data_IF_392698816320
#
_entry.id   IF_392698816320
#
_cell.length_a   1.000
_cell.length_b   1.000
_cell.length_c   1.000
_cell.angle_alpha   90.00
_cell.angle_beta   90.00
_cell.angle_gamma   90.00
#
_symmetry.space_group_name_H-M   'P 1'
#
loop_
_entity.id
_entity.type
_entity.pdbx_description
1 polymer ?
#
# COMPACT_ATOMS: atom_id res chain seq x y z
N UNK A 1 4.40 22.68 13.99
CA UNK A 1 4.61 21.76 12.99
C UNK A 1 3.20 21.28 13.15
N UNK A 2 2.69 20.57 12.17
CA UNK A 2 1.65 20.40 11.61
C UNK A 2 1.81 18.53 11.47
N UNK A 3 0.88 17.74 11.44
CA UNK A 3 0.79 16.21 11.33
C UNK A 3 0.31 15.77 10.12
N UNK A 4 1.14 14.51 9.81
CA UNK A 4 0.24 14.02 8.65
C UNK A 4 -0.90 12.68 9.25
N UNK A 5 -2.01 13.47 8.89
CA UNK A 5 -3.20 13.01 8.79
C UNK A 5 -3.87 12.71 7.16
N UNK A 6 -4.34 11.53 7.58
CA UNK A 6 -5.05 10.62 5.98
C UNK A 6 -6.05 12.24 5.49
N UNK A 7 -5.77 11.91 4.73
CA UNK A 7 -7.01 12.70 3.61
C UNK A 7 -8.27 11.68 3.40
N UNK A 8 -9.48 12.62 2.76
CA UNK A 8 -11.06 11.96 2.64
C UNK A 8 -10.54 10.89 1.46
N UNK A 9 -10.72 9.47 1.73
CA UNK A 9 -10.81 8.78 0.53
C UNK A 9 -11.41 8.91 -0.60
N UNK A 10 -10.72 8.52 -1.45
CA UNK A 10 -11.04 8.99 -3.03
C UNK A 10 -12.20 7.47 -3.79
N UNK A 11 -13.27 8.14 -4.38
CA UNK A 11 -14.17 7.55 -4.49
C UNK A 11 -13.63 7.07 -6.50
N UNK A 12 -12.84 5.69 -6.85
CA UNK A 12 -12.34 5.67 -7.63
C UNK A 12 -13.32 5.78 -8.79
N UNK A 13 -12.92 5.42 -10.31
CA UNK A 13 -13.69 5.74 -11.19
C UNK A 13 -13.40 4.10 -11.53
N UNK A 14 -14.88 3.59 -11.53
CA UNK A 14 -14.37 2.09 -12.02
C UNK A 14 -14.35 1.76 -13.29
N UNK A 15 -14.84 2.91 -14.25
CA UNK A 15 -13.74 1.96 -15.63
C UNK A 15 -12.48 2.66 -15.65
N UNK A 16 -11.79 3.10 -15.00
CA UNK A 16 -9.99 3.32 -14.79
C UNK A 16 -9.60 1.95 -13.79
N UNK A 17 -10.24 0.98 -13.41
CA UNK A 17 -9.83 0.49 -12.14
C UNK A 17 -9.99 -1.28 -13.05
N UNK A 18 -9.74 -2.22 -12.47
CA UNK A 18 -9.78 -3.77 -12.96
C UNK A 18 -9.20 -4.36 -11.77
N UNK A 19 -9.52 -5.70 -11.46
CA UNK A 19 -9.15 -6.50 -9.86
C UNK A 19 -7.69 -6.98 -11.07
N UNK A 20 -7.06 -7.22 -9.69
CA UNK A 20 -5.56 -8.10 -10.38
C UNK A 20 -5.44 -9.29 -10.35
N UNK A 21 -6.84 -10.15 -10.40
CA UNK A 21 -6.86 -11.32 -10.84
C UNK A 21 -7.69 -11.38 -12.21
N UNK A 22 -8.51 -10.76 -12.42
CA UNK A 22 -9.50 -10.27 -13.66
C UNK A 22 -8.17 -9.82 -14.35
N UNK A 23 -7.25 -9.06 -14.13
CA UNK A 23 -6.14 -8.59 -15.19
C UNK A 23 -4.56 -9.73 -15.38
N UNK A 24 -4.95 -10.40 -14.02
CA UNK A 24 -3.85 -11.70 -14.36
C UNK A 24 -4.43 -13.09 -15.76
N UNK A 25 -5.95 -12.89 -15.44
CA UNK A 25 -6.77 -13.41 -16.39
C UNK A 25 -6.27 -13.26 -17.94
N UNK A 26 -6.66 -11.79 -17.96
CA UNK A 26 -6.97 -11.10 -19.30
C UNK A 26 -5.37 -11.00 -20.22
N UNK A 27 -4.60 -11.40 -19.17
CA UNK A 27 -3.05 -11.71 -19.97
C UNK A 27 -2.42 -13.04 -20.72
N UNK A 28 -3.61 -13.61 -20.19
CA UNK A 28 -3.47 -15.26 -20.59
C UNK A 28 -4.36 -15.30 -22.37
N UNK A 29 -5.23 -14.51 -22.92
CA UNK A 29 -5.94 -14.43 -23.54
C UNK A 29 -5.30 -14.28 -25.14
N UNK A 30 -5.86 -14.51 -26.44
CA UNK A 30 -5.35 -14.35 -27.73
C UNK A 30 -4.69 -12.64 -28.05
N UNK A 31 -5.15 -11.94 -27.20
CA UNK A 31 -5.10 -10.99 -27.69
C UNK A 31 -4.89 -10.26 -26.44
N UNK A 32 -3.70 -10.36 -25.10
CA UNK A 32 -2.85 -9.54 -24.09
C UNK A 32 -2.78 -8.42 -24.41
N UNK A 33 -3.62 -7.85 -23.35
CA UNK A 33 -3.22 -6.30 -23.43
C UNK A 33 -1.99 -5.49 -22.84
N UNK A 34 -1.58 -4.92 -23.14
CA UNK A 34 -0.05 -4.39 -22.80
C UNK A 34 0.42 -4.29 -21.33
N UNK A 35 0.70 -4.44 -20.44
CA UNK A 35 1.01 -4.17 -19.43
C UNK A 35 2.41 -3.39 -19.19
N UNK A 36 1.79 -1.93 -18.36
CA UNK A 36 2.78 -0.69 -18.14
C UNK A 36 3.39 -0.55 -16.90
N UNK A 37 4.25 -0.64 -16.42
CA UNK A 37 4.87 -0.81 -14.78
C UNK A 37 4.97 1.08 -15.11
N UNK A 38 4.17 1.81 -13.94
CA UNK A 38 4.24 3.13 -14.05
C UNK A 38 4.69 3.52 -12.96
N UNK A 39 5.37 2.26 -11.96
CA UNK A 39 6.25 2.94 -10.97
C UNK A 39 7.55 4.36 -10.52
N UNK A 40 7.81 4.52 -9.59
CA UNK A 40 9.07 4.95 -10.15
C UNK A 40 10.05 4.95 -10.33
N UNK A 41 11.08 5.12 -11.50
CA UNK A 41 11.69 4.72 -12.12
C UNK A 41 13.13 3.58 -11.04
N UNK A 42 13.26 4.03 -9.63
CA UNK A 42 13.79 3.66 -8.75
C UNK A 42 13.42 2.39 -8.36
N UNK A 43 12.28 2.05 -7.92
CA UNK A 43 11.28 0.70 -8.27
C UNK A 43 11.26 -0.24 -9.23
N UNK A 44 11.40 0.46 -10.43
CA UNK A 44 11.41 -0.37 -12.05
C UNK A 44 12.67 -0.95 -11.70
N UNK A 45 13.72 -0.03 -11.42
CA UNK A 45 15.03 -0.43 -11.54
C UNK A 45 15.32 -1.66 -10.52
N UNK A 46 14.77 -1.71 -9.77
CA UNK A 46 15.27 -2.21 -8.49
C UNK A 46 14.34 -4.00 -8.74
N UNK A 47 13.14 -3.79 -8.45
CA UNK A 47 12.44 -4.95 -9.14
C UNK A 47 11.86 -5.00 -10.22
N UNK A 48 12.29 -5.09 -11.63
CA UNK A 48 11.58 -5.16 -12.54
C UNK A 48 10.12 -6.09 -13.08
N UNK A 49 9.04 -5.47 -13.50
CA UNK A 49 8.05 -6.70 -13.88
C UNK A 49 8.36 -7.54 -15.35
N UNK A 50 8.53 -8.69 -15.13
CA UNK A 50 8.81 -9.07 -16.31
C UNK A 50 7.70 -8.95 -17.30
N UNK A 51 7.74 -8.56 -18.72
CA UNK A 51 6.91 -8.61 -19.86
C UNK A 51 6.19 -6.97 -19.67
N UNK A 52 6.35 -6.17 -18.51
CA UNK A 52 5.50 -5.10 -18.47
C UNK A 52 6.69 -3.94 -19.55
N UNK A 53 6.50 -3.17 -20.03
CA UNK A 53 6.52 -1.40 -20.53
C UNK A 53 6.83 -1.08 -19.28
N UNK A 54 8.33 -0.90 -19.38
CA UNK A 54 8.63 0.31 -18.08
C UNK A 54 8.28 1.61 -18.61
N UNK A 55 7.63 2.65 -17.82
CA UNK A 55 7.20 3.67 -18.67
C UNK A 55 6.67 4.92 -17.51
N UNK A 56 7.16 5.85 -16.68
CA UNK A 56 6.50 6.75 -15.89
C UNK A 56 5.16 7.08 -16.26
N UNK A 57 4.19 6.93 -15.12
CA UNK A 57 3.09 7.59 -15.33
C UNK A 57 3.05 9.24 -16.30
N UNK A 58 3.81 10.19 -15.94
CA UNK A 58 4.10 10.70 -16.52
C UNK A 58 4.64 11.07 -17.95
N UNK A 59 5.13 9.74 -18.30
CA UNK A 59 5.67 9.45 -19.90
C UNK A 59 4.29 9.02 -20.97
N UNK A 60 3.33 8.40 -20.07
CA UNK A 60 2.11 7.74 -21.24
C UNK A 60 1.82 8.85 -21.87
N UNK A 61 1.43 9.79 -22.03
CA UNK A 61 0.57 10.25 -22.99
C UNK A 61 1.66 10.82 -24.01
N UNK A 62 2.62 10.66 -24.20
CA UNK A 62 3.66 10.80 -25.19
C UNK A 62 3.68 9.84 -26.06
N UNK A 63 2.82 8.10 -25.85
CA UNK A 63 3.02 6.88 -26.08
C UNK A 63 1.91 6.68 -27.20
N UNK A 64 1.93 7.77 -28.33
CA UNK A 64 0.49 7.39 -28.79
C UNK A 64 0.41 6.10 -29.67
N UNK A 65 1.11 5.23 -30.13
CA UNK A 65 1.12 3.52 -30.34
C UNK A 65 0.09 2.83 -29.41
N UNK A 66 0.19 3.06 -27.54
CA UNK A 66 -0.40 2.38 -26.48
C UNK A 66 -2.27 3.33 -26.49
N UNK A 67 -2.66 4.33 -27.64
CA UNK A 67 -4.00 5.15 -27.68
C UNK A 67 -5.15 3.79 -27.61
N UNK A 68 -4.45 3.02 -29.00
CA UNK A 68 -5.41 2.17 -29.82
C UNK A 68 -5.48 0.46 -29.09
N UNK A 69 -4.32 0.34 -28.42
CA UNK A 69 -4.00 -0.74 -27.71
C UNK A 69 -5.28 -0.61 -26.40
N UNK A 70 -5.17 -2.65 -26.08
CA UNK A 70 -5.92 -2.68 -24.61
C UNK A 70 -4.31 -2.16 -23.59
N UNK A 71 -4.55 -1.67 -22.43
CA UNK A 71 -3.33 -1.68 -21.42
C UNK A 71 -4.02 -1.55 -20.07
N UNK A 72 -2.84 -2.18 -19.70
CA UNK A 72 -2.91 -2.16 -17.78
C UNK A 72 -1.84 -1.84 -17.12
N UNK A 73 -2.53 -0.75 -16.65
CA UNK A 73 -1.03 -0.43 -15.68
C UNK A 73 -0.93 -1.02 -14.64
N UNK A 74 0.29 -0.90 -13.92
CA UNK A 74 1.07 -1.31 -12.49
C UNK A 74 1.57 -0.37 -11.76
N UNK A 75 1.01 0.46 -10.82
CA UNK A 75 1.33 1.52 -10.12
C UNK A 75 2.19 0.55 -8.67
N UNK A 76 2.31 1.42 -8.01
CA UNK A 76 3.02 0.92 -6.56
C UNK A 76 1.51 0.62 -5.94
N UNK A 77 0.49 0.78 -5.90
CA UNK A 77 -0.94 0.27 -5.08
C UNK A 77 -1.07 1.17 -3.93
N UNK A 78 0.06 2.47 -3.57
CA UNK A 78 -0.21 2.94 -2.58
C UNK A 78 -0.55 4.40 -3.40
N UNK A 79 -0.38 4.85 -4.34
CA UNK A 79 -0.75 5.74 -5.53
C UNK A 79 -1.88 6.09 -6.06
N UNK A 80 -3.08 5.52 -5.37
CA UNK A 80 -4.19 5.25 -6.24
C UNK A 80 -5.08 6.42 -6.66
N UNK A 81 -5.00 7.94 -6.38
CA UNK A 81 -5.18 8.94 -6.36
C UNK A 81 -4.48 9.65 -7.69
N UNK A 82 -3.28 9.51 -7.76
CA UNK A 82 -2.22 9.82 -9.08
C UNK A 82 -2.73 9.09 -10.27
N UNK A 83 -2.93 7.49 -10.13
CA UNK A 83 -3.19 6.50 -11.17
C UNK A 83 -4.78 6.75 -11.41
N UNK A 84 -5.14 6.94 -11.03
CA UNK A 84 -6.86 7.67 -11.51
C UNK A 84 -6.85 8.81 -12.14
N UNK A 85 -6.67 9.70 -11.87
CA UNK A 85 -6.22 11.13 -12.46
C UNK A 85 -5.90 10.98 -13.47
N UNK A 86 -4.38 10.51 -13.40
CA UNK A 86 -3.91 10.36 -15.24
C UNK A 86 -4.68 8.53 -16.13
N UNK A 87 -5.31 7.74 -15.53
CA UNK A 87 -6.01 7.24 -15.90
C UNK A 87 -7.21 8.18 -17.17
N UNK A 88 -8.10 8.88 -15.97
CA UNK A 88 -9.29 9.76 -16.36
C UNK A 88 -9.04 11.06 -17.99
N UNK A 89 -7.50 11.45 -17.23
CA UNK A 89 -7.09 12.57 -17.99
C UNK A 89 -6.74 11.53 -19.63
N UNK A 90 -5.52 10.44 -19.47
CA UNK A 90 -5.30 9.59 -20.43
C UNK A 90 -6.56 8.98 -21.55
N UNK A 91 -7.69 8.81 -21.20
CA UNK A 91 -9.07 8.26 -21.32
C UNK A 91 -9.38 9.33 -22.42
N UNK A 92 -9.54 10.44 -21.87
CA UNK A 92 -10.00 11.96 -22.32
C UNK A 92 -8.86 12.21 -23.78
N UNK A 93 -7.54 11.53 -23.69
CA UNK A 93 -6.77 11.84 -24.73
C UNK A 93 -6.47 11.05 -25.78
N UNK A 94 -7.87 9.95 -25.73
CA UNK A 94 -7.89 9.27 -27.19
C UNK A 94 -7.39 7.24 -26.12
N UNK A 95 -6.46 7.38 -24.81
CA UNK A 95 -6.35 6.26 -24.69
C UNK A 95 -7.65 5.04 -24.53
N UNK A 96 -8.56 4.21 -25.33
CA UNK A 96 -9.73 3.62 -25.54
C UNK A 96 -9.83 2.64 -24.50
N UNK A 97 -9.08 1.46 -24.29
CA UNK A 97 -8.88 0.86 -23.18
C UNK A 97 -7.37 0.94 -22.55
N UNK A 98 -8.31 1.57 -21.12
CA UNK A 98 -7.22 2.01 -20.16
C UNK A 98 -7.64 1.45 -18.82
N UNK A 99 -7.27 1.11 -18.27
CA UNK A 99 -7.12 0.35 -16.44
C UNK A 99 -6.40 0.38 -15.98
N UNK A 100 -5.88 0.59 -14.62
CA UNK A 100 -5.32 0.37 -13.84
C UNK A 100 -5.37 -0.92 -12.59
N UNK A 101 -4.60 -1.56 -12.46
CA UNK A 101 -5.00 -3.12 -11.29
C UNK A 101 -5.24 -2.30 -9.56
N UNK A 102 -5.80 -2.51 -9.13
CA UNK A 102 -6.28 -2.75 -8.07
C UNK A 102 -5.09 -2.93 -7.19
N UNK A 103 -4.53 -2.34 -6.28
CA UNK A 103 -3.94 -2.93 -5.35
C UNK A 103 -2.46 -2.64 -5.81
N UNK A 104 -2.01 -2.18 -6.98
CA UNK A 104 -0.61 -2.19 -7.67
C UNK A 104 -0.05 -3.59 -7.83
N UNK A 105 1.15 -2.85 -8.24
CA UNK A 105 2.05 -4.50 -8.08
C UNK A 105 2.01 -5.31 -7.20
N UNK A 106 1.94 -5.04 -6.17
CA UNK A 106 1.64 -6.47 -5.12
C UNK A 106 0.22 -7.04 -5.23
N UNK A 107 -0.98 -6.42 -5.48
CA UNK A 107 -2.08 -7.32 -5.99
C UNK A 107 -2.16 -8.41 -7.16
N UNK A 108 -0.95 -7.46 -8.50
CA UNK A 108 -0.81 -8.10 -9.38
C UNK A 108 0.46 -9.54 -9.44
N UNK A 109 1.22 -9.27 -8.13
CA UNK A 109 2.37 -10.49 -7.99
C UNK A 109 1.46 -11.16 -7.55
N UNK A 110 0.86 -11.24 -6.69
CA UNK A 110 -0.49 -12.38 -5.62
C UNK A 110 -1.24 -12.85 -6.56
N UNK A 111 -1.99 -12.16 -7.88
CA UNK A 111 -2.63 -13.00 -8.08
C UNK A 111 -1.62 -13.75 -9.43
N UNK A 112 -0.91 -13.44 -9.73
CA UNK A 112 0.42 -14.27 -10.97
C UNK A 112 1.14 -15.29 -10.29
N UNK A 113 1.80 -15.21 -8.50
CA UNK A 113 1.94 -16.01 -7.54
C UNK A 113 0.72 -17.58 -7.30
N UNK A 114 -0.50 -17.65 -8.27
CA UNK A 114 -1.56 -18.59 -7.55
C UNK A 114 -1.32 -19.80 -7.81
N UNK A 115 0.45 -20.09 -8.47
CA UNK A 115 0.95 -21.60 -8.70
C UNK A 115 2.13 -21.59 -7.59
N UNK A 116 3.05 -20.08 -7.31
CA UNK A 116 4.13 -20.28 -6.74
C UNK A 116 4.19 -20.11 -5.50
N UNK A 117 5.02 -20.84 -4.05
CA UNK A 117 4.84 -20.54 -2.86
C UNK A 117 4.79 -18.66 -2.78
N UNK A 118 3.76 -18.80 -1.56
CA UNK A 118 3.22 -17.69 -0.28
C UNK A 118 3.94 -16.48 -0.33
N UNK A 119 3.86 -15.44 -0.85
CA UNK A 119 4.14 -13.71 -0.77
C UNK A 119 3.65 -13.78 0.60
N UNK A 120 4.13 -12.65 1.42
CA UNK A 120 3.86 -12.34 2.84
C UNK A 120 2.72 -11.34 2.89
N UNK A 121 1.97 -11.55 3.50
CA UNK A 121 0.76 -10.93 3.52
C UNK A 121 0.75 -9.88 4.32
N UNK A 122 1.98 -9.25 5.16
CA UNK A 122 2.33 -8.03 5.69
C UNK A 122 2.87 -7.73 5.13
N UNK A 123 2.94 -6.97 4.24
CA UNK A 123 3.83 -6.30 3.74
C UNK A 123 5.37 -5.19 4.18
N UNK A 124 6.72 -4.86 4.69
CA UNK A 124 6.88 -3.98 4.96
C UNK A 124 6.70 -2.64 4.59
N UNK A 125 6.90 -1.27 4.88
CA UNK A 125 6.41 -0.24 4.73
C UNK A 125 6.94 0.68 5.67
N UNK A 126 7.81 1.79 4.65
CA UNK A 126 9.01 2.39 5.54
C UNK A 126 7.79 3.87 5.83
N UNK A 127 8.13 4.59 6.92
CA UNK A 127 7.54 5.43 7.31
C UNK A 127 7.29 7.06 6.04
N UNK A 128 8.01 6.99 5.21
CA UNK A 128 8.06 8.21 4.53
C UNK A 128 6.98 8.11 3.26
N UNK A 129 6.95 6.45 3.09
CA UNK A 129 6.59 5.87 2.19
C UNK A 129 4.48 5.87 2.07
N UNK A 130 4.20 5.82 3.50
CA UNK A 130 3.33 5.55 4.21
C UNK A 130 2.80 6.94 4.47
N UNK A 131 3.62 8.12 4.90
CA UNK A 131 3.10 9.52 5.11
C UNK A 131 2.59 10.03 3.59
N UNK A 132 3.27 9.77 2.81
CA UNK A 132 3.21 9.86 1.42
C UNK A 132 1.73 9.40 0.96
N UNK A 133 1.73 7.99 1.29
CA UNK A 133 0.13 7.76 1.02
C UNK A 133 -1.22 7.97 1.77
N UNK A 134 -0.62 8.71 3.08
CA UNK A 134 -1.91 9.24 3.62
C UNK A 134 -2.83 10.49 2.77
N UNK A 135 -2.19 10.94 1.71
CA UNK A 135 -2.67 11.97 0.97
C UNK A 135 -3.15 11.04 -0.56
N UNK A 136 -3.13 10.08 -0.70
CA UNK A 136 -3.44 9.19 -1.64
C UNK A 136 -4.73 8.37 -2.23
N UNK A 137 -5.59 8.84 -1.28
CA UNK A 137 -7.68 8.00 -1.54
C UNK A 137 -7.67 7.50 -0.76
N UNK A 138 -6.55 6.59 -0.38
CA UNK A 138 -6.97 5.42 0.87
C UNK A 138 -7.49 5.15 1.92
N UNK A 139 -8.63 4.98 2.23
CA UNK A 139 -9.31 4.78 3.86
C UNK A 139 -7.74 3.94 4.34
N UNK A 140 -7.26 4.21 5.38
CA UNK A 140 -6.14 3.13 6.20
C UNK A 140 -6.68 3.05 7.63
N UNK A 141 -6.81 1.92 7.99
CA UNK A 141 -7.03 1.51 9.22
C UNK A 141 -5.90 1.47 9.63
N UNK A 142 -5.31 1.50 11.49
CA UNK A 142 -4.14 1.58 11.78
C UNK A 142 -4.77 0.15 13.00
N UNK A 143 -4.10 -0.88 12.92
CA UNK A 143 -3.40 -1.57 14.06
C UNK A 143 -2.60 -1.29 14.99
N UNK A 144 -2.85 -0.44 15.85
CA UNK A 144 -2.06 0.48 16.93
C UNK A 144 -1.54 -0.87 18.20
N UNK A 145 -0.57 -1.55 18.18
CA UNK A 145 0.15 -2.43 19.05
C UNK A 145 1.32 -1.23 20.00
N UNK A 146 1.36 -0.36 19.66
CA UNK A 146 2.47 0.36 20.44
C UNK A 146 1.96 1.60 21.16
N UNK A 147 2.02 1.14 23.03
CA UNK A 147 1.96 2.07 23.77
C UNK A 147 2.28 3.40 23.34
N UNK A 148 3.25 3.98 22.82
CA UNK A 148 3.99 5.32 22.72
C UNK A 148 2.70 5.67 21.89
N UNK A 149 2.30 4.89 20.56
CA UNK A 149 1.38 5.56 19.64
C UNK A 149 0.07 5.64 20.85
N UNK A 150 -0.55 4.93 21.79
CA UNK A 150 -1.92 4.95 21.81
C UNK A 150 -1.81 6.02 23.30
N UNK A 151 -0.59 6.23 23.79
CA UNK A 151 -0.45 7.95 24.99
C UNK A 151 -0.26 8.61 24.05
N UNK A 152 0.26 8.81 22.83
CA UNK A 152 0.29 10.03 22.07
C UNK A 152 -0.96 10.83 21.88
N UNK A 153 -0.90 12.62 22.17
CA UNK A 153 -1.79 13.21 21.23
C UNK A 153 -3.12 12.96 20.36
N UNK A 154 -4.35 12.72 20.52
CA UNK A 154 -4.88 12.38 18.91
C UNK A 154 -4.65 13.49 17.85
N UNK A 155 -4.20 14.36 18.11
CA UNK A 155 -4.06 15.38 17.02
C UNK A 155 -2.30 15.03 16.23
N UNK A 156 -1.82 13.81 16.93
CA UNK A 156 -0.62 13.12 16.30
C UNK A 156 -0.98 11.71 15.58
N UNK A 157 -2.09 11.44 15.56
CA UNK A 157 -2.47 10.45 14.98
C UNK A 157 -2.64 10.78 13.51
N UNK A 158 -1.79 9.23 12.67
CA UNK A 158 -2.07 9.51 10.90
C UNK A 158 -3.41 9.61 11.04
N UNK A 159 -4.38 8.84 11.35
CA UNK A 159 -5.91 8.21 11.11
C UNK A 159 -6.76 8.81 12.20
N UNK A 160 -8.29 9.00 11.91
CA UNK A 160 -9.20 9.36 12.70
C UNK A 160 -9.50 8.39 13.88
N UNK A 161 -9.99 8.27 15.18
CA UNK A 161 -9.78 7.18 16.25
C UNK A 161 -11.02 5.62 15.81
N UNK A 162 -12.17 6.18 15.29
CA UNK A 162 -12.44 5.44 14.68
C UNK A 162 -12.07 4.15 13.30
N UNK A 163 -10.64 4.60 13.13
CA UNK A 163 -10.31 3.92 11.99
C UNK A 163 -8.47 2.82 13.10
N UNK A 164 -8.67 3.26 14.15
CA UNK A 164 -7.52 2.95 14.91
C UNK A 164 -8.33 1.76 15.70
N UNK A 165 -7.22 0.87 15.94
CA UNK A 165 -8.12 -0.51 16.67
C UNK A 165 -6.36 -0.66 17.51
N UNK A 166 -6.89 -0.86 18.51
CA UNK A 166 -6.02 -0.62 19.73
C UNK A 166 -5.67 -2.15 20.22
N UNK A 167 -4.65 -2.56 20.04
CA UNK A 167 -4.19 -3.79 20.42
C UNK A 167 -3.12 -3.83 21.86
N UNK A 168 -3.49 -4.70 22.96
CA UNK A 168 -2.48 -4.13 24.13
C UNK A 168 -2.37 -5.85 24.82
N UNK A 169 -1.03 -5.93 24.93
CA UNK A 169 -0.97 -7.37 26.01
C UNK A 169 0.03 -7.30 26.80
N UNK A 170 -0.15 -7.91 28.10
CA UNK A 170 0.45 -7.56 29.48
C UNK A 170 1.28 -9.12 29.95
N UNK A 171 2.09 -9.29 30.73
CA UNK A 171 1.99 -10.61 31.23
C UNK A 171 3.40 -11.40 30.78
N UNK A 172 3.59 -12.67 31.27
CA UNK A 172 4.86 -13.36 30.73
C UNK A 172 4.88 -14.00 29.37
N UNK A 173 3.53 -13.71 28.53
CA UNK A 173 3.32 -14.10 27.68
C UNK A 173 2.87 -12.91 26.44
N UNK A 174 3.60 -12.17 26.93
CA UNK A 174 3.17 -10.54 26.15
C UNK A 174 2.96 -10.63 24.79
N UNK A 175 4.45 -11.62 23.95
CA UNK A 175 4.34 -11.24 22.99
C UNK A 175 3.57 -12.93 21.84
N UNK A 176 3.24 -13.51 22.40
CA UNK A 176 2.10 -14.57 21.87
C UNK A 176 0.83 -13.64 22.06
N UNK A 177 0.30 -13.12 23.16
CA UNK A 177 -1.22 -13.04 23.39
C UNK A 177 -0.73 -11.24 21.94
N UNK A 178 0.07 -10.96 21.97
CA UNK A 178 0.33 -9.67 21.14
C UNK A 178 -0.12 -10.09 19.22
N UNK A 179 0.84 -11.27 19.14
CA UNK A 179 0.89 -11.97 17.69
C UNK A 179 -0.90 -12.22 17.91
N UNK A 180 -1.45 -12.89 18.62
CA UNK A 180 -2.98 -13.63 18.65
C UNK A 180 -4.00 -12.21 18.65
N UNK A 181 -3.56 -11.52 19.25
CA UNK A 181 -4.42 -10.16 18.99
C UNK A 181 -4.20 -9.40 17.94
N UNK A 182 -3.09 -9.00 17.28
CA UNK A 182 -2.65 -8.49 16.21
C UNK A 182 -4.08 -9.46 14.68
N UNK A 183 -3.40 -10.68 14.42
CA UNK A 183 -3.96 -11.56 13.86
C UNK A 183 -5.60 -11.48 13.56
N UNK A 184 -5.89 -10.95 14.64
CA UNK A 184 -7.34 -11.51 15.25
C UNK A 184 -8.06 -10.43 14.70
N UNK A 185 -7.56 -8.94 14.80
CA UNK A 185 -8.15 -7.65 14.53
C UNK A 185 -7.75 -7.50 12.91
N UNK A 186 -6.58 -7.92 12.82
CA UNK A 186 -6.35 -8.25 10.80
C UNK A 186 -7.83 -9.33 10.17
N UNK A 187 -7.99 -10.57 10.70
CA UNK A 187 -9.38 -10.98 10.40
C UNK A 187 -10.52 -10.27 10.58
N UNK A 188 -10.76 -9.93 11.90
CA UNK A 188 -12.09 -9.48 12.12
C UNK A 188 -12.68 -8.09 10.82
N UNK A 189 -11.47 -7.15 10.53
CA UNK A 189 -11.22 -6.28 9.82
C UNK A 189 -11.87 -6.87 7.97
N UNK A 190 -11.11 -7.86 7.87
CA UNK A 190 -11.13 -7.97 6.44
C UNK A 190 -12.63 -9.01 6.60
N UNK A 191 -13.05 -9.15 7.11
CA UNK A 191 -14.51 -9.84 7.20
C UNK A 191 -15.53 -8.73 6.92
N UNK A 192 -15.62 -7.49 7.70
CA UNK A 192 -15.81 -6.14 8.07
C UNK A 192 -15.57 -5.39 6.33
N UNK A 193 -14.82 -5.71 5.72
CA UNK A 193 -14.18 -4.89 4.53
C UNK A 193 -15.76 -5.34 3.91
N UNK A 194 -16.71 -3.91 3.13
CA UNK A 194 -17.37 -3.75 2.56
C UNK A 194 -16.87 -3.59 1.68
N UNK A 195 -17.19 -3.87 0.39
CA UNK A 195 -17.00 -2.75 -1.05
C UNK A 195 -17.05 -1.69 -1.41
N UNK A 196 -16.86 -0.72 -0.96
CA UNK A 196 -16.57 0.91 -1.00
C UNK A 196 -15.89 1.15 -2.26
N UNK A 197 -16.68 2.17 -2.46
CA UNK A 197 -16.24 2.57 -3.59
C UNK A 197 -14.86 3.30 -4.10
N UNK A 198 -14.01 2.94 -3.28
CA UNK A 198 -12.71 3.62 -2.31
C UNK A 198 -11.64 2.37 -2.12
N UNK A 199 -10.82 2.43 -2.09
CA UNK A 199 -9.48 1.81 -1.71
C UNK A 199 -9.15 1.86 -0.25
N UNK A 200 -9.19 0.47 0.19
CA UNK A 200 -8.86 0.60 1.78
C UNK A 200 -7.24 0.39 1.67
N UNK A 201 -6.93 -0.02 3.12
CA UNK A 201 -5.75 -0.42 3.32
C UNK A 201 -5.37 -0.77 4.88
N UNK A 202 -4.55 -1.59 5.69
CA UNK A 202 -4.49 -1.87 6.77
C UNK A 202 -2.78 -1.56 7.31
N UNK A 203 -2.29 -0.99 8.07
CA UNK A 203 -1.40 -0.82 8.75
C UNK A 203 -1.12 -0.84 10.19
N UNK A 204 -0.15 -1.87 10.62
CA UNK A 204 0.39 -2.05 11.72
C UNK A 204 1.48 -1.44 12.43
N UNK A 205 1.44 -1.25 13.25
CA UNK A 205 2.40 -0.34 14.35
C UNK A 205 2.38 -0.87 15.92
N UNK A 206 4.12 -1.04 15.51
CA UNK A 206 4.54 -1.08 17.14
C UNK A 206 5.42 -1.20 17.78
N UNK A 207 5.84 -0.73 18.78
CA UNK A 207 6.87 0.36 19.41
C UNK A 207 8.45 -0.35 19.32
N UNK A 208 9.43 0.65 19.05
CA UNK A 208 10.71 0.69 18.76
C UNK A 208 10.51 -0.96 18.03
N UNK A 209 12.02 -1.14 17.53
CA UNK A 209 12.09 -2.16 16.72
C UNK A 209 12.11 -3.73 17.29
N UNK A 210 10.98 -3.30 17.05
CA UNK A 210 10.22 -4.95 18.00
C UNK A 210 10.16 -5.53 16.33
N UNK A 211 11.21 -6.96 16.27
CA UNK A 211 11.95 -7.41 15.18
C UNK A 211 11.00 -8.03 13.92
N UNK A 212 11.71 -8.11 12.86
CA UNK A 212 11.18 -8.96 11.25
C UNK A 212 10.73 -10.19 12.22
N UNK A 213 10.79 -10.69 13.24
CA UNK A 213 10.34 -11.81 14.40
C UNK A 213 8.45 -11.90 14.81
N UNK A 214 8.21 -10.67 14.78
CA UNK A 214 6.84 -10.75 15.21
C UNK A 214 5.89 -10.24 14.39
N UNK A 215 6.41 -9.92 12.71
CA UNK A 215 6.22 -9.96 11.78
C UNK A 215 5.86 -11.56 10.93
N UNK A 216 6.94 -11.83 11.04
CA UNK A 216 6.71 -13.64 10.82
C UNK A 216 6.14 -14.13 11.60
N UNK A 217 6.01 -14.04 12.99
CA UNK A 217 5.07 -14.81 13.92
C UNK A 217 3.68 -14.47 13.30
N UNK A 218 3.41 -13.05 13.49
CA UNK A 218 1.99 -12.49 12.42
C UNK A 218 1.76 -13.41 11.51
N UNK A 219 2.33 -13.31 10.72
CA UNK A 219 2.70 -13.64 9.18
C UNK A 219 2.08 -15.19 9.13
N UNK A 220 3.04 -16.29 9.85
CA UNK A 220 2.75 -17.18 10.13
C UNK A 220 1.14 -17.81 11.20
N UNK A 221 0.68 -16.45 11.75
CA UNK A 221 -0.87 -17.25 12.49
C UNK A 221 -1.75 -17.00 11.19
N UNK A 222 -1.44 -16.04 10.10
CA UNK A 222 -2.34 -15.61 9.32
C UNK A 222 -2.11 -16.14 8.34
N UNK A 223 -1.14 -17.13 7.95
CA UNK A 223 -0.75 -18.26 6.88
C UNK A 223 -1.79 -19.54 7.69
N UNK A 224 -2.72 -20.32 7.13
CA UNK A 224 -3.71 -21.57 7.20
C UNK A 224 -2.40 -22.00 8.01
N UNK A 225 -2.78 -23.16 9.04
CA UNK A 225 -2.29 -24.38 9.48
C UNK A 225 -1.52 -25.15 8.30
N UNK A 226 -0.81 -25.64 8.40
CA UNK A 226 -0.34 -26.82 7.60
C UNK A 226 -1.12 -28.07 7.98
N UNK A 227 -2.05 -28.40 8.80
CA UNK A 227 -2.63 -29.40 8.96
C UNK A 227 -3.49 -29.89 7.67
N UNK A 228 -2.98 -30.97 6.92
CA UNK A 228 -2.98 -31.43 5.60
C UNK A 228 -5.04 -31.98 5.34
N UNK A 229 -5.73 -31.91 6.45
CA UNK A 229 -6.80 -32.78 6.92
C UNK A 229 -7.94 -31.56 6.55
N UNK A 230 -7.39 -30.10 6.79
CA UNK A 230 -8.03 -29.21 6.41
C UNK A 230 -7.98 -28.40 5.36
N UNK A 231 -8.23 -28.39 4.45
CA UNK A 231 -8.18 -27.53 3.10
C UNK A 231 -7.74 -26.02 3.44
N UNK A 232 -6.62 -25.82 2.71
CA UNK A 232 -5.86 -24.38 3.00
C UNK A 232 -6.14 -23.66 2.70
N UNK A 233 -6.43 -22.02 2.83
CA UNK A 233 -6.18 -21.21 1.88
C UNK A 233 -6.00 -21.30 0.82
N UNK A 234 -5.95 -21.03 -0.26
CA UNK A 234 -5.75 -21.13 -1.12
C UNK A 234 -4.77 -19.51 -2.11
N UNK A 235 -3.92 -20.00 -2.79
CA UNK A 235 -3.26 -18.83 -3.06
C UNK A 235 -4.30 -17.28 -3.64
N UNK A 236 -5.16 -18.63 -4.76
CA UNK A 236 -6.52 -17.29 -4.70
C UNK A 236 -7.15 -16.38 -3.20
N UNK A 237 -7.36 -17.18 -2.02
CA UNK A 237 -7.80 -16.19 -1.11
C UNK A 237 -6.64 -15.41 -0.60
N UNK A 238 -5.12 -15.82 -0.25
CA UNK A 238 -4.71 -14.55 -0.35
C UNK A 238 -4.43 -13.64 -1.41
N UNK A 239 -4.46 -13.74 -2.39
CA UNK A 239 -4.63 -12.95 -3.18
C UNK A 239 -5.97 -12.01 -3.43
N UNK A 240 -6.96 -12.62 -2.96
CA UNK A 240 -8.79 -11.87 -2.79
C UNK A 240 -7.93 -10.95 -1.85
N UNK A 241 -7.80 -11.41 -0.49
CA UNK A 241 -7.44 -10.53 0.34
C UNK A 241 -6.25 -9.46 0.62
N UNK A 242 -5.30 -9.52 -0.45
CA UNK A 242 -4.73 -8.25 -0.77
C UNK A 242 -4.99 -7.22 -1.53
N UNK A 243 -6.05 -7.87 -2.90
CA UNK A 243 -6.59 -7.17 -3.73
C UNK A 243 -7.75 -6.35 -2.95
N UNK A 244 -8.28 -7.07 -1.81
CA UNK A 244 -9.34 -6.26 -0.68
C UNK A 244 -8.95 -5.40 0.01
N UNK A 245 -7.97 -5.94 0.87
CA UNK A 245 -7.10 -4.94 1.91
C UNK A 245 -6.42 -5.69 2.03
N UNK A 246 -5.25 -4.77 1.61
CA UNK A 246 -3.95 -4.60 1.34
C UNK A 246 -3.24 -4.69 3.22
N UNK A 247 -2.39 -5.00 3.27
CA UNK A 247 -1.59 -5.10 4.75
C UNK A 247 -0.32 -5.24 4.85
N UNK A 248 -0.09 -3.87 5.70
CA UNK A 248 1.62 -3.28 5.80
C UNK A 248 1.97 -3.60 7.33
N UNK A 249 3.47 -3.78 7.41
CA UNK A 249 3.31 -3.58 8.73
C UNK A 249 4.70 -1.97 8.62
N UNK A 250 4.75 -1.52 9.56
CA UNK A 250 5.19 -0.06 9.27
C UNK A 250 7.06 -0.37 9.92
N UNK A 251 7.80 -0.38 9.11
CA UNK A 251 9.34 -0.70 9.19
C UNK A 251 9.99 0.16 10.38
N UNK A 252 10.22 -0.05 11.27
CA UNK A 252 10.80 0.97 12.86
C UNK A 252 9.46 1.34 13.54
N UNK A 253 8.09 1.11 13.37
CA UNK A 253 7.20 1.57 14.22
C UNK A 253 6.93 2.90 14.12
N UNK A 254 6.16 2.80 15.49
CA UNK A 254 5.77 4.35 15.70
C UNK A 254 6.95 5.24 16.05
N UNK A 255 8.20 4.68 16.54
CA UNK A 255 9.50 5.38 16.15
C UNK A 255 9.74 6.09 15.03
N UNK A 256 9.86 5.07 14.05
CA UNK A 256 10.05 5.53 12.48
C UNK A 256 9.37 6.78 12.14
N UNK A 257 7.99 6.36 12.51
CA UNK A 257 6.99 7.53 11.80
C UNK A 257 7.10 8.95 12.61
N UNK A 258 7.56 8.55 13.39
CA UNK A 258 7.46 10.07 14.45
C UNK A 258 8.80 11.03 14.17
N UNK A 259 9.60 10.11 13.93
CA UNK A 259 11.44 10.57 13.63
C UNK A 259 11.28 11.33 12.16
N UNK A 260 10.36 10.75 11.24
CA UNK A 260 10.20 11.21 10.24
C UNK A 260 9.20 12.45 9.86
N UNK A 261 8.38 12.15 10.57
CA UNK A 261 7.75 13.91 10.55
C UNK A 261 8.50 15.20 11.24
N UNK A 262 9.33 14.58 12.18
CA UNK A 262 10.25 15.39 12.70
C UNK A 262 11.30 16.14 11.37
N UNK A 263 11.85 14.88 10.91
CA UNK A 263 12.64 15.20 9.62
C UNK A 263 12.31 15.93 8.53
N UNK A 264 10.90 15.53 7.97
CA UNK A 264 10.06 16.07 7.37
C UNK A 264 9.66 18.19 7.21
N UNK A 265 9.21 18.21 9.08
CA UNK A 265 9.31 19.33 9.55
C UNK A 265 10.70 20.40 9.37
N UNK A 266 11.65 19.77 10.05
CA UNK A 266 13.24 20.51 9.90
C UNK A 266 13.23 20.83 8.26
N UNK A 267 12.98 20.38 7.29
CA UNK A 267 13.29 20.50 5.85
C UNK A 267 12.64 21.85 5.84
N UNK A 268 11.00 21.86 5.72
CA UNK A 268 10.25 22.81 5.81
C UNK A 268 10.62 23.97 6.08
N UNK A 269 10.97 24.34 7.21
CA UNK A 269 11.74 25.06 7.98
C UNK A 269 12.76 26.03 7.64
N UNK A 270 14.08 25.12 6.97
CA UNK A 270 15.50 25.46 6.46
C UNK A 270 14.46 25.97 4.61
N UNK A 271 13.61 25.21 3.89
CA UNK A 271 13.12 25.50 2.73
C UNK A 271 12.49 27.09 2.81
N UNK A 272 11.66 27.32 3.57
CA UNK A 272 11.46 28.55 4.06
C UNK A 272 12.61 29.72 4.67
N UNK A 273 13.63 29.26 4.78
CA UNK A 273 14.59 30.42 4.95
C UNK A 273 15.13 30.69 3.77
N UNK A 274 14.84 31.75 3.53
CA UNK A 274 15.61 32.76 1.83
C UNK A 274 16.85 32.32 2.11
N UNK A 275 17.46 31.35 1.27
CA UNK A 275 19.10 31.48 1.34
C UNK A 275 19.65 33.23 1.41
N UNK A 276 19.80 33.94 2.06
CA UNK A 276 20.93 34.80 2.24
C UNK A 276 21.67 35.10 1.18
N UNK A 277 21.25 36.54 0.29
CA UNK A 277 22.16 37.08 -1.00
C UNK A 277 23.44 36.78 -0.57
N UNK A 278 24.55 35.66 -1.54
CA UNK A 278 25.80 35.45 -1.53
C UNK A 278 26.58 36.88 -1.02
N UNK A 279 26.88 37.11 0.14
CA UNK A 279 27.76 38.15 0.48
C UNK A 279 29.39 37.92 -0.19
N UNK A 280 28.91 38.30 -1.13
CA UNK A 280 30.61 38.69 -2.15
C UNK A 280 30.43 38.83 -3.63
N UNK A 281 29.90 40.27 -3.56
CA UNK A 281 30.06 41.28 -5.06
C UNK A 281 31.05 42.25 -4.84
N UNK A 282 32.24 41.88 -6.30
CA UNK A 282 33.24 42.57 -6.37
C UNK A 282 34.69 42.37 -5.75
#
# INVERSE_FOLDING_TARGET
MAWPVQTAPLALDQACWVNAAEAAASMQSAQPPTLVDVRPRSLQRAAPIARALQLELSDMASKRFLQQTSVVLLGTGLDNAEVDQACRQLRQQGFAQLQAVRGGVRAWQAAKAATAGSQPLLQPLDAQTWIAALGQGMQWTVISASEAMQRAPQAQWPVPPEQLVAVRAEGKERDAKLVAAIARAYQDRLKRVRHAGYAQGLVVITDGVVSDSLRAQVENTLAPSTDASKAGRSASETSAAMATLPAYWLDGGWQSYTQQVAQTAAIQQTANHRLQAPCGRL
#
